data_IF_036789457016
#
_entry.id   IF_036789457016
#
_cell.length_a   1.000
_cell.length_b   1.000
_cell.length_c   1.000
_cell.angle_alpha   90.00
_cell.angle_beta   90.00
_cell.angle_gamma   90.00
#
_symmetry.space_group_name_H-M   'P 1'
#
loop_
_entity.id
_entity.type
_entity.pdbx_description
1 polymer ?
#
# COMPACT_ATOMS: atom_id res chain seq x y z
N UNK A 1 -1.88 28.13 -3.79
CA UNK A 1 -2.82 27.60 -4.29
C UNK A 1 -3.55 25.96 -4.33
N UNK A 2 -4.84 26.42 -4.36
CA UNK A 2 -5.19 24.46 -4.08
C UNK A 2 -5.68 24.32 -5.17
N UNK A 3 -5.10 23.48 -6.11
CA UNK A 3 -5.99 22.69 -7.17
C UNK A 3 -6.87 21.26 -6.62
N UNK A 4 -8.64 21.58 -7.03
CA UNK A 4 -9.30 20.33 -6.87
C UNK A 4 -9.22 19.70 -7.93
N UNK A 5 -8.67 18.32 -8.06
CA UNK A 5 -8.82 17.52 -9.09
C UNK A 5 -10.15 16.73 -8.69
N UNK A 6 -11.23 17.25 -9.30
CA UNK A 6 -12.98 16.83 -9.24
C UNK A 6 -12.91 15.40 -10.22
N UNK A 7 -12.65 13.84 -9.90
CA UNK A 7 -13.42 13.27 -10.91
C UNK A 7 -15.04 12.86 -10.89
N UNK A 8 -15.74 12.18 -11.81
CA UNK A 8 -16.65 11.95 -11.97
C UNK A 8 -16.93 10.72 -11.90
N UNK A 9 -18.12 9.79 -11.63
CA UNK A 9 -18.28 8.25 -11.70
C UNK A 9 -18.14 7.98 -13.67
N UNK A 10 -17.71 6.63 -13.43
CA UNK A 10 -17.41 6.02 -14.94
C UNK A 10 -16.47 5.48 -14.82
N UNK A 11 -16.22 4.96 -16.24
CA UNK A 11 -14.67 4.26 -16.66
C UNK A 11 -14.15 4.30 -17.30
N UNK A 12 -14.12 5.72 -18.32
CA UNK A 12 -13.38 6.82 -18.96
C UNK A 12 -11.88 7.20 -18.44
N UNK A 13 -11.04 7.64 -19.07
CA UNK A 13 -9.87 8.22 -18.58
C UNK A 13 -10.38 9.34 -17.94
N UNK A 14 -10.12 9.53 -17.01
CA UNK A 14 -10.25 10.97 -15.37
C UNK A 14 -11.39 10.83 -15.23
N UNK A 15 -12.26 9.43 -15.38
CA UNK A 15 -13.82 8.90 -14.03
C UNK A 15 -12.93 8.32 -13.93
N UNK A 16 -13.76 7.82 -12.26
CA UNK A 16 -13.73 6.98 -11.53
C UNK A 16 -14.49 5.88 -11.06
N UNK A 17 -14.78 4.47 -10.76
CA UNK A 17 -15.79 3.75 -9.80
C UNK A 17 -14.77 3.20 -8.90
N UNK A 18 -15.35 3.77 -7.67
CA UNK A 18 -14.59 3.04 -6.10
C UNK A 18 -13.22 3.76 -6.41
N UNK A 19 -12.65 5.06 -6.33
CA UNK A 19 -11.21 5.11 -5.69
C UNK A 19 -11.35 5.05 -4.65
N UNK A 20 -10.02 4.27 -4.52
CA UNK A 20 -10.22 4.07 -2.76
C UNK A 20 -8.32 4.19 -2.26
N UNK A 21 -7.34 4.46 -3.37
CA UNK A 21 -6.32 4.75 -2.70
C UNK A 21 -5.35 5.78 -3.44
N UNK A 22 -4.69 7.31 -3.00
CA UNK A 22 -3.87 7.47 -3.79
C UNK A 22 -2.49 7.98 -3.39
N UNK A 23 -1.32 7.79 -3.70
CA UNK A 23 0.24 8.38 -3.48
C UNK A 23 0.26 9.09 -4.82
N UNK A 24 1.49 10.05 -4.44
CA UNK A 24 2.39 11.17 -5.25
C UNK A 24 3.58 10.45 -5.31
N UNK A 25 4.35 10.50 -6.23
CA UNK A 25 5.75 10.24 -6.27
C UNK A 25 6.97 11.62 -6.46
N UNK A 26 8.40 11.02 -6.60
CA UNK A 26 8.91 12.85 -6.57
C UNK A 26 8.89 13.61 -7.34
N UNK A 27 8.43 13.27 -8.55
CA UNK A 27 7.91 14.35 -10.00
C UNK A 27 6.65 14.87 -10.09
N UNK A 28 6.03 14.35 -8.73
CA UNK A 28 4.70 15.05 -9.35
C UNK A 28 3.71 14.54 -10.02
N UNK A 29 3.77 13.43 -10.16
CA UNK A 29 2.45 12.38 -10.49
C UNK A 29 1.37 11.99 -9.05
N UNK A 30 0.56 12.05 -9.52
CA UNK A 30 -0.47 11.50 -8.76
C UNK A 30 -1.23 10.60 -9.31
N UNK A 31 -1.14 9.10 -8.32
CA UNK A 31 -1.42 7.76 -8.76
C UNK A 31 -2.47 7.36 -8.18
N UNK A 32 -3.53 7.04 -8.68
CA UNK A 32 -4.76 6.49 -8.05
C UNK A 32 -5.53 4.96 -8.54
N UNK A 33 -5.61 4.66 -7.03
CA UNK A 33 -5.97 3.28 -6.93
C UNK A 33 -7.85 2.97 -7.40
N UNK A 34 -8.09 2.84 -8.90
CA UNK A 34 -9.43 2.92 -9.03
C UNK A 34 -10.34 1.47 -9.42
N UNK A 35 -10.12 1.37 -7.80
CA UNK A 35 -10.73 -0.64 -7.70
C UNK A 35 -11.65 -1.09 -8.20
N UNK A 36 -13.14 -0.49 -8.54
CA UNK A 36 -13.90 -0.49 -9.24
C UNK A 36 -13.72 -0.63 -10.99
N UNK A 37 -13.13 -0.02 -11.35
CA UNK A 37 -12.30 0.15 -12.88
C UNK A 37 -11.27 -0.88 -12.68
N UNK A 38 -10.34 -1.52 -11.89
CA UNK A 38 -9.67 -2.46 -11.96
C UNK A 38 -8.22 -1.76 -12.36
N UNK A 39 -7.72 -0.32 -12.08
CA UNK A 39 -6.96 0.08 -12.93
C UNK A 39 -6.23 1.03 -11.55
N UNK A 40 -4.61 1.72 -11.76
CA UNK A 40 -4.45 2.47 -11.69
C UNK A 40 -4.30 3.32 -12.71
N UNK A 41 -4.74 4.79 -12.17
CA UNK A 41 -4.94 6.28 -12.87
C UNK A 41 -3.89 6.98 -12.42
N UNK A 42 -3.01 7.88 -13.87
CA UNK A 42 -1.72 8.84 -13.27
C UNK A 42 -2.24 10.03 -13.88
N UNK A 43 -2.07 11.15 -12.79
CA UNK A 43 -2.24 12.43 -13.05
C UNK A 43 -0.97 13.53 -12.79
N UNK A 44 -0.73 14.79 -13.63
CA UNK A 44 -0.39 15.12 -13.09
C UNK A 44 -0.32 16.45 -11.79
N UNK A 45 0.23 16.20 -10.87
CA UNK A 45 -0.45 17.37 -9.52
C UNK A 45 -0.58 18.55 -9.57
N UNK A 46 0.18 19.61 -11.07
CA UNK A 46 -0.08 20.51 -10.73
C UNK A 46 -1.17 21.26 -11.67
N UNK A 47 -1.05 20.66 -13.10
CA UNK A 47 -2.40 20.85 -13.93
C UNK A 47 -3.69 20.21 -13.84
N UNK A 48 -4.04 18.97 -13.37
CA UNK A 48 -4.44 17.80 -13.22
C UNK A 48 -4.81 16.89 -14.74
N UNK A 49 -3.67 17.22 -15.61
CA UNK A 49 -3.73 15.96 -16.62
C UNK A 49 -3.66 15.03 -16.22
N UNK A 50 -4.35 13.96 -16.47
CA UNK A 50 -4.42 12.39 -17.13
C UNK A 50 -3.31 12.32 -18.27
N UNK A 51 -2.41 11.57 -17.34
CA UNK A 51 -0.82 10.61 -18.17
C UNK A 51 -1.28 9.72 -18.48
N UNK A 52 -1.70 8.93 -17.77
CA UNK A 52 -2.15 7.26 -18.34
C UNK A 52 -2.77 6.42 -17.15
N UNK A 53 -2.99 5.17 -17.22
CA UNK A 53 -3.19 4.30 -16.53
C UNK A 53 -2.64 2.84 -17.14
N UNK A 54 -2.53 1.93 -15.87
CA UNK A 54 -2.28 1.09 -15.54
C UNK A 54 -3.55 -0.08 -15.77
N UNK A 55 -3.55 -1.07 -16.38
CA UNK A 55 -5.09 -2.14 -16.26
C UNK A 55 -4.70 -3.40 -16.36
N UNK A 56 -3.25 -3.46 -17.40
CA UNK A 56 -3.47 -4.66 -17.29
C UNK A 56 -2.72 -6.13 -16.16
N UNK A 57 -2.15 -4.82 -15.23
CA UNK A 57 -1.88 -5.97 -14.00
C UNK A 57 -2.85 -6.21 -12.95
N UNK A 58 -3.89 -5.66 -13.13
CA UNK A 58 -5.45 -6.32 -12.49
C UNK A 58 -6.52 -6.84 -13.16
N UNK A 59 -5.82 -8.02 -14.14
CA UNK A 59 -7.03 -8.39 -14.92
C UNK A 59 -8.24 -9.37 -13.85
N UNK A 60 -7.91 -9.68 -12.91
CA UNK A 60 -8.79 -10.27 -12.04
C UNK A 60 -9.54 -9.64 -11.03
N UNK A 61 -8.59 -8.51 -10.26
CA UNK A 61 -8.85 -7.67 -9.10
C UNK A 61 -8.64 -6.67 -9.68
N UNK A 62 -9.53 -5.14 -8.90
CA UNK A 62 -8.32 -4.20 -9.15
C UNK A 62 -7.76 -3.52 -7.53
N UNK A 63 -6.43 -2.89 -7.84
CA UNK A 63 -5.61 -2.56 -6.35
C UNK A 63 -7.09 -1.87 -5.06
N UNK A 64 -6.42 -2.34 -4.32
CA UNK A 64 -6.93 -1.52 -2.45
C UNK A 64 -6.29 -0.72 -2.43
N UNK A 65 -4.90 -0.28 -2.65
CA UNK A 65 -3.81 0.41 -1.83
C UNK A 65 -2.77 0.90 -2.81
N UNK A 66 -2.03 1.57 -2.45
CA UNK A 66 -1.14 1.76 -3.43
C UNK A 66 0.13 2.89 -3.19
N UNK A 67 1.16 2.45 -2.55
CA UNK A 67 2.39 3.41 -1.93
C UNK A 67 3.87 2.91 -2.88
N UNK A 68 4.32 4.13 -2.65
CA UNK A 68 5.99 4.14 -3.60
C UNK A 68 6.79 3.46 -2.11
N UNK A 69 7.43 3.19 -2.47
CA UNK A 69 9.13 2.66 -1.97
C UNK A 69 10.25 3.89 -1.69
N UNK A 70 10.86 4.16 -0.29
CA UNK A 70 11.30 5.54 0.08
C UNK A 70 12.35 5.61 -1.44
N UNK A 71 12.98 4.94 -2.09
CA UNK A 71 13.93 5.15 -3.29
C UNK A 71 13.00 5.57 -4.67
N UNK A 72 11.92 5.58 -4.55
CA UNK A 72 10.87 5.81 -5.68
C UNK A 72 10.72 4.77 -7.07
N UNK A 73 11.61 3.75 -6.72
CA UNK A 73 11.95 2.82 -7.97
C UNK A 73 10.64 1.42 -7.87
N UNK A 74 10.03 1.76 -6.87
CA UNK A 74 8.82 0.58 -6.82
C UNK A 74 7.31 1.13 -6.45
N UNK A 75 6.63 0.65 -7.03
CA UNK A 75 5.28 0.71 -6.09
C UNK A 75 4.61 -0.75 -5.32
N UNK A 76 3.99 -0.61 -4.20
CA UNK A 76 3.76 -1.81 -3.72
C UNK A 76 2.40 -1.59 -3.87
N UNK A 77 1.85 -2.43 -4.02
CA UNK A 77 -0.25 -2.40 -4.86
C UNK A 77 -0.70 -3.77 -3.90
N UNK A 78 -1.70 -3.50 -3.37
CA UNK A 78 -2.50 -4.53 -2.45
C UNK A 78 -3.70 -5.09 -3.72
N UNK A 79 -3.98 -5.82 -3.29
CA UNK A 79 -5.07 -7.04 -3.86
C UNK A 79 -5.71 -7.60 -3.21
N UNK A 80 -7.53 -7.19 -2.47
CA UNK A 80 -7.72 -7.56 -1.69
C UNK A 80 -8.18 -8.63 -1.18
N UNK A 81 -9.01 -9.48 -2.22
CA UNK A 81 -9.70 -10.70 -2.49
C UNK A 81 -8.35 -11.50 -2.67
N UNK A 82 -7.75 -11.73 -3.07
CA UNK A 82 -6.76 -12.10 -4.13
C UNK A 82 -5.59 -12.23 -2.65
N UNK A 83 -5.68 -11.78 -1.39
CA UNK A 83 -4.78 -11.57 -0.28
C UNK A 83 -3.38 -11.67 -0.77
N UNK A 84 -3.08 -10.53 -1.60
CA UNK A 84 -1.91 -10.36 -1.84
C UNK A 84 -0.88 -9.19 -1.96
N UNK A 85 -0.23 -8.91 -2.29
CA UNK A 85 0.96 -7.85 -2.49
C UNK A 85 1.50 -7.50 -4.05
N UNK A 86 1.45 -7.00 -4.67
CA UNK A 86 2.44 -6.91 -5.82
C UNK A 86 3.28 -5.70 -5.66
N UNK A 87 4.64 -5.98 -6.26
CA UNK A 87 5.62 -5.17 -6.24
C UNK A 87 6.20 -4.84 -7.63
N UNK A 88 6.04 -3.36 -8.21
CA UNK A 88 5.62 -2.90 -9.77
C UNK A 88 6.97 -1.76 -9.57
N UNK A 89 7.34 -1.94 -10.87
CA UNK A 89 8.35 -0.88 -11.14
C UNK A 89 8.28 0.23 -11.61
N UNK A 90 8.17 1.72 -10.70
CA UNK A 90 7.96 2.58 -11.07
C UNK A 90 8.10 3.11 -12.67
N UNK A 91 7.86 3.35 -13.23
CA UNK A 91 7.68 3.98 -14.76
C UNK A 91 8.86 5.33 -14.66
N UNK A 92 9.39 5.44 -16.01
CA UNK A 92 10.46 6.97 -15.75
C UNK A 92 9.13 7.90 -16.29
N UNK A 93 9.91 9.05 -16.06
CA UNK A 93 9.07 10.43 -16.19
C UNK A 93 9.46 10.25 -17.67
N UNK A 94 7.60 10.74 -18.28
CA UNK A 94 7.28 10.76 -19.82
C UNK A 94 6.30 9.99 -19.73
N UNK A 95 6.61 8.87 -20.04
CA UNK A 95 5.34 7.82 -20.60
C UNK A 95 5.06 7.13 -19.00
N UNK A 96 3.78 6.73 -18.59
CA UNK A 96 3.28 5.88 -17.48
C UNK A 96 3.00 4.59 -18.37
N UNK A 97 3.39 3.78 -19.28
CA UNK A 97 3.65 2.52 -19.72
C UNK A 97 3.01 1.48 -19.20
N UNK A 98 3.06 0.08 -19.50
CA UNK A 98 2.58 -0.77 -19.29
C UNK A 98 2.69 -1.07 -17.67
N UNK A 99 2.09 -1.74 -16.65
CA UNK A 99 2.74 -2.50 -15.57
C UNK A 99 3.30 -3.26 -15.76
N UNK A 100 4.52 -3.04 -15.11
CA UNK A 100 5.72 -3.83 -15.10
C UNK A 100 5.94 -4.88 -13.43
N UNK A 101 5.58 -6.10 -12.86
CA UNK A 101 5.16 -6.47 -11.72
C UNK A 101 6.65 -7.21 -11.70
N UNK A 102 7.34 -7.07 -11.05
CA UNK A 102 8.65 -7.46 -10.40
C UNK A 102 8.37 -8.70 -9.30
N UNK A 103 7.76 -8.88 -8.57
CA UNK A 103 7.69 -10.10 -7.81
C UNK A 103 5.98 -9.71 -7.12
N UNK A 104 5.39 -10.48 -6.45
CA UNK A 104 4.17 -10.67 -5.95
C UNK A 104 4.55 -11.47 -4.36
N UNK A 105 4.18 -10.73 -3.23
CA UNK A 105 4.30 -11.36 -2.09
C UNK A 105 2.26 -11.68 -1.68
N UNK A 106 2.55 -12.92 -2.00
CA UNK A 106 1.23 -13.52 -1.12
C UNK A 106 1.08 -13.51 0.58
N UNK A 107 -0.18 -12.74 0.83
CA UNK A 107 -0.25 -13.31 2.39
C UNK A 107 -0.97 -13.99 2.55
N UNK A 108 -1.49 -14.61 3.93
CA UNK A 108 -1.68 -15.81 4.53
C UNK A 108 -3.41 -15.45 3.87
N UNK A 109 -4.21 -16.85 3.51
CA UNK A 109 -5.50 -17.03 3.49
C UNK A 109 -6.15 -16.43 4.21
N UNK A 110 -7.09 -15.62 3.89
CA UNK A 110 -8.51 -14.83 4.42
C UNK A 110 -7.42 -13.28 4.90
N UNK A 111 -6.56 -13.36 4.60
CA UNK A 111 -5.71 -11.62 4.82
C UNK A 111 -6.67 -10.85 3.89
N UNK A 112 -6.92 -9.51 4.69
CA UNK A 112 -7.67 -8.83 2.94
C UNK A 112 -7.11 -7.45 3.50
N UNK A 113 -5.86 -7.50 2.53
CA UNK A 113 -4.99 -6.41 2.58
C UNK A 113 -5.95 -4.66 2.24
N UNK A 114 -6.24 -4.30 2.92
CA UNK A 114 -7.12 -3.08 2.58
C UNK A 114 -6.95 -1.37 2.04
N UNK A 115 -5.40 -1.33 2.97
CA UNK A 115 -4.57 0.17 3.43
C UNK A 115 -3.27 -0.94 3.23
N UNK A 116 -2.19 -0.21 2.97
CA UNK A 116 -0.76 -0.33 3.41
C UNK A 116 -0.45 1.32 3.50
N UNK A 117 1.24 1.47 3.79
CA UNK A 117 1.84 2.23 3.83
C UNK A 117 3.35 2.29 4.27
N UNK A 118 4.38 2.33 3.44
CA UNK A 118 5.47 2.38 3.26
C UNK A 118 6.04 3.21 4.22
N UNK A 119 7.00 2.36 4.92
CA UNK A 119 8.23 3.63 5.79
C UNK A 119 9.55 4.42 4.90
N UNK A 120 9.44 5.20 5.15
CA UNK A 120 10.08 6.38 4.13
C UNK A 120 11.34 6.33 4.53
N UNK A 121 11.38 5.90 5.88
CA UNK A 121 13.22 5.58 6.50
C UNK A 121 13.90 4.06 6.16
N UNK A 122 13.06 2.94 6.29
CA UNK A 122 13.40 1.55 6.37
C UNK A 122 12.94 0.93 5.30
N UNK A 123 12.22 1.35 4.54
CA UNK A 123 11.15 0.17 3.55
C UNK A 123 10.28 -0.47 4.12
N UNK A 124 10.22 -0.32 5.27
CA UNK A 124 8.78 -1.53 5.85
C UNK A 124 7.58 -1.21 5.52
N UNK A 125 7.05 -2.47 5.02
CA UNK A 125 5.53 -2.31 4.79
C UNK A 125 4.63 -2.88 5.83
N UNK A 126 3.90 -1.83 5.77
CA UNK A 126 2.83 -2.05 6.84
C UNK A 126 1.64 -2.23 5.83
N UNK A 127 0.30 -3.20 6.74
CA UNK A 127 -0.44 -3.23 6.06
C UNK A 127 -1.59 -3.66 7.67
N UNK A 128 -2.84 -3.22 6.77
CA UNK A 128 -4.22 -3.31 7.35
C UNK A 128 -5.11 -3.70 6.81
N UNK A 129 -5.49 -4.91 7.23
CA UNK A 129 -6.39 -5.85 6.76
C UNK A 129 -7.91 -5.27 7.28
N UNK A 130 -8.98 -6.22 6.36
CA UNK A 130 -10.34 -6.27 6.99
C UNK A 130 -10.33 -7.25 7.60
N UNK A 131 -11.62 -7.13 8.36
CA UNK A 131 -11.88 -8.53 9.04
C UNK A 131 -11.09 -9.42 10.16
N UNK A 132 -9.91 -9.07 10.44
CA UNK A 132 -8.54 -9.21 11.86
C UNK A 132 -9.72 -9.87 12.71
N UNK A 133 -9.70 -11.12 12.89
CA UNK A 133 -10.23 -11.61 14.06
C UNK A 133 -9.41 -11.07 15.41
N UNK A 134 -9.90 -10.47 16.32
CA UNK A 134 -9.98 -10.04 17.38
C UNK A 134 -8.94 -11.22 17.89
N UNK A 135 -7.84 -10.83 18.58
CA UNK A 135 -7.40 -11.60 19.68
C UNK A 135 -7.78 -10.41 20.76
N UNK A 136 -8.92 -10.88 21.85
CA UNK A 136 -8.81 -9.58 22.95
C UNK A 136 -7.48 -9.75 23.73
N UNK A 137 -6.81 -8.54 23.64
CA UNK A 137 -5.82 -8.46 24.05
C UNK A 137 -5.48 -7.28 24.70
N UNK A 138 -5.80 -7.49 26.42
CA UNK A 138 -5.13 -6.67 27.48
C UNK A 138 -4.28 -5.68 26.94
N UNK A 139 -4.15 -4.41 26.99
CA UNK A 139 -2.84 -3.70 26.92
C UNK A 139 -1.88 -3.66 28.08
N UNK A 140 -1.34 -4.97 28.37
CA UNK A 140 -0.44 -4.71 29.61
C UNK A 140 0.85 -3.73 29.34
N UNK A 141 1.69 -4.25 30.61
CA UNK A 141 2.82 -3.63 30.43
C UNK A 141 3.72 -3.89 29.11
N UNK A 142 4.58 -2.34 28.24
CA UNK A 142 5.23 -2.85 27.55
C UNK A 142 4.57 -2.04 26.39
N UNK A 143 3.66 -1.62 26.38
CA UNK A 143 2.35 -0.54 25.32
C UNK A 143 3.32 0.59 25.19
N UNK A 144 3.77 1.31 23.97
CA UNK A 144 3.61 2.54 23.90
C UNK A 144 2.46 3.48 23.81
N UNK A 145 1.80 4.52 24.25
CA UNK A 145 1.03 5.00 24.09
C UNK A 145 1.45 6.40 23.82
N UNK A 146 1.04 7.22 22.60
CA UNK A 146 1.19 8.39 21.58
C UNK A 146 -0.10 8.91 22.64
N UNK A 147 0.87 10.21 22.81
CA UNK A 147 -0.44 11.32 23.71
C UNK A 147 -1.37 12.13 23.06
N UNK A 148 -0.75 12.08 21.68
CA UNK A 148 -1.66 12.80 20.25
C UNK A 148 -2.69 12.40 19.65
N UNK A 149 -2.30 10.99 19.60
CA UNK A 149 -3.53 10.03 18.52
C UNK A 149 -3.49 8.71 19.54
N UNK A 150 -4.78 8.81 19.25
CA UNK A 150 -4.85 7.52 19.74
C UNK A 150 -4.35 5.78 19.52
N UNK A 151 -3.37 6.68 19.59
CA UNK A 151 -2.33 5.04 18.93
C UNK A 151 -1.78 4.00 20.22
N UNK A 152 -2.18 2.58 20.13
CA UNK A 152 -0.88 1.91 20.73
C UNK A 152 -0.32 1.34 19.62
N UNK A 153 1.72 1.02 20.22
CA UNK A 153 2.08 0.30 19.31
C UNK A 153 2.97 -0.77 20.27
N UNK A 154 2.55 -2.01 19.68
CA UNK A 154 3.67 -3.25 20.09
C UNK A 154 4.63 -3.84 19.64
N UNK A 155 5.72 -4.19 19.72
CA UNK A 155 6.78 -5.40 18.97
C UNK A 155 6.23 -6.63 19.68
N UNK A 156 5.62 -7.50 19.04
CA UNK A 156 6.05 -9.02 18.97
C UNK A 156 6.38 -9.99 17.93
N UNK A 157 7.34 -10.84 18.20
CA UNK A 157 8.22 -11.71 17.37
C UNK A 157 8.29 -11.19 16.01
N UNK A 158 8.48 -10.01 15.63
CA UNK A 158 9.25 -9.59 14.12
C UNK A 158 7.64 -9.00 13.81
N UNK A 159 6.60 -8.75 14.11
CA UNK A 159 5.29 -7.85 13.70
C UNK A 159 4.98 -6.38 14.29
N UNK A 160 4.92 -5.15 13.84
CA UNK A 160 4.50 -4.47 14.55
C UNK A 160 2.85 -4.46 14.48
N UNK A 161 2.26 -4.28 15.86
CA UNK A 161 0.93 -4.59 16.27
C UNK A 161 1.06 -2.90 16.35
N UNK A 162 -0.14 -2.27 15.36
CA UNK A 162 -0.80 -0.92 15.64
C UNK A 162 -2.19 -0.93 15.82
N UNK A 163 -2.65 -0.52 17.41
CA UNK A 163 -4.09 -0.59 17.48
C UNK A 163 -4.57 1.24 17.45
N UNK A 164 -5.58 1.45 16.95
CA UNK A 164 -6.07 2.72 17.18
C UNK A 164 -7.52 2.75 18.04
N UNK A 165 -7.39 3.92 19.29
CA UNK A 165 -8.41 3.60 19.95
C UNK A 165 -9.89 4.56 19.36
N UNK A 166 -10.85 3.44 19.93
CA UNK A 166 -12.42 4.05 19.38
C UNK A 166 -13.07 3.85 21.10
N UNK A 167 -12.70 4.74 21.21
CA UNK A 167 -13.69 5.07 23.27
C UNK A 167 -12.85 3.98 23.65
N UNK A 168 -14.19 2.85 24.65
CA UNK A 168 -12.93 2.42 25.44
C UNK A 168 -12.71 0.69 25.16
N UNK A 169 -12.10 0.73 23.56
CA UNK A 169 -11.47 0.17 22.94
C UNK A 169 -10.82 0.16 22.18
N UNK A 170 -9.90 -0.57 22.16
CA UNK A 170 -8.82 -0.28 20.95
C UNK A 170 -8.58 -1.19 19.78
N UNK A 171 -8.68 -0.89 18.76
CA UNK A 171 -8.87 -1.69 17.18
C UNK A 171 -7.73 -1.91 16.81
N UNK A 172 -7.11 -3.10 17.02
CA UNK A 172 -5.57 -3.28 16.74
C UNK A 172 -5.14 -3.93 15.39
N UNK A 173 -4.49 -3.72 14.41
CA UNK A 173 -3.96 -4.75 13.44
C UNK A 173 -2.10 -4.76 13.26
N UNK A 174 -2.47 -6.12 12.64
CA UNK A 174 -1.41 -6.90 12.33
C UNK A 174 -0.89 -6.32 11.43
N UNK A 175 0.45 -5.33 11.65
CA UNK A 175 1.12 -4.87 10.56
C UNK A 175 2.20 -6.01 10.79
N UNK A 176 2.14 -6.63 8.90
CA UNK A 176 3.31 -7.39 8.53
C UNK A 176 4.39 -6.93 8.41
N UNK A 177 5.89 -6.77 8.81
CA UNK A 177 7.14 -6.29 8.35
C UNK A 177 7.22 -7.46 7.80
N UNK A 178 7.37 -7.45 6.49
CA UNK A 178 8.67 -7.27 5.42
C UNK A 178 9.65 -6.78 5.16
N UNK A 179 10.75 -7.07 5.24
CA UNK A 179 11.80 -6.41 5.13
C UNK A 179 11.74 -6.96 3.86
N UNK A 180 12.18 -6.01 2.89
CA UNK A 180 12.76 -6.75 1.34
C UNK A 180 14.10 -7.32 1.56
N UNK A 181 14.04 -8.71 1.35
CA UNK A 181 14.90 -9.69 1.20
C UNK A 181 16.36 -9.27 0.53
N UNK A 182 17.17 -8.54 1.13
CA UNK A 182 18.57 -8.57 0.43
C UNK A 182 19.23 -10.35 0.41
N UNK A 183 19.32 -10.13 -1.12
CA UNK A 183 19.95 -11.87 -1.99
C UNK A 183 21.14 -12.52 -1.19
N UNK A 184 21.26 -13.24 -0.31
CA UNK A 184 21.89 -14.02 0.06
C UNK A 184 22.65 -14.86 -0.95
N UNK A 185 23.78 -13.78 -1.43
CA UNK A 185 24.81 -14.26 -2.29
C UNK A 185 25.83 -15.42 -1.44
N UNK A 186 25.48 -16.28 -2.27
CA UNK A 186 25.93 -18.04 -1.93
C UNK A 186 27.43 -17.96 -2.29
N UNK A 187 28.27 -18.02 -1.15
CA UNK A 187 30.11 -18.17 -1.71
C UNK A 187 29.95 -19.44 -0.61
N UNK A 188 29.51 -20.56 -0.70
CA UNK A 188 30.14 -22.08 0.21
C UNK A 188 31.72 -22.11 -1.04
N UNK A 189 32.96 -21.71 -0.43
CA UNK A 189 34.04 -22.56 -1.01
C UNK A 189 34.88 -23.48 -0.38
N UNK A 190 34.76 -24.81 0.18
CA UNK A 190 35.57 -25.37 0.34
C UNK A 190 36.89 -24.86 0.17
N UNK A 191 38.20 -25.21 1.11
CA UNK A 191 39.56 -25.41 0.73
C UNK A 191 40.68 -24.75 1.89
#
# INVERSE_FOLDING_TARGET
MILWLRGENGTEPAKFNIPHSVTVDSVGRVWVADRGNRRIQVFDKDTGEWLGAWNDCFTEEGPSAVRFTPDGKRLIIAQLNLSRLLIAAAPPVGNIGNCSVISTIQLADQVLPHLLDVSQKTGAIYVAEIGAKQGHMNPGPGWLKVPEASLLFRWKKERLVVCISEGPQYLCLWLAEKTEASSPTDVHSHG
#
